data_IF_398004160967
#
_entry.id   IF_398004160967
#
_cell.length_a   1.000
_cell.length_b   1.000
_cell.length_c   1.000
_cell.angle_alpha   90.00
_cell.angle_beta   90.00
_cell.angle_gamma   90.00
#
_symmetry.space_group_name_H-M   'P 1'
#
loop_
_entity.id
_entity.type
_entity.pdbx_description
1 polymer ?
#
# COMPACT_ATOMS: atom_id res chain seq x y z
N UNK A 1 3.78 -8.19 15.74
CA UNK A 1 2.40 -6.65 15.83
C UNK A 1 2.62 -5.74 15.90
N UNK A 2 2.77 -5.47 14.15
CA UNK A 2 2.47 -3.88 13.58
C UNK A 2 1.05 -3.19 14.09
N UNK A 3 1.22 -2.38 14.77
CA UNK A 3 -0.25 -1.45 15.03
C UNK A 3 -0.71 -0.48 13.89
N UNK A 4 -1.84 -0.18 14.15
CA UNK A 4 -2.43 0.64 12.73
C UNK A 4 -1.98 1.89 12.59
N UNK A 5 -1.28 2.40 14.11
CA UNK A 5 -0.60 3.81 14.13
C UNK A 5 0.47 3.35 13.53
N UNK A 6 1.04 2.48 13.47
CA UNK A 6 2.56 2.02 13.34
C UNK A 6 2.53 1.87 11.36
N UNK A 7 1.28 2.31 11.08
CA UNK A 7 1.25 1.91 9.33
C UNK A 7 0.51 3.61 8.86
N UNK A 8 0.73 3.65 7.94
CA UNK A 8 0.54 5.05 6.72
C UNK A 8 -0.04 4.34 5.31
N UNK A 9 -0.83 4.97 4.62
CA UNK A 9 -1.34 4.56 3.64
C UNK A 9 -0.93 5.79 2.85
N UNK A 10 -0.09 5.59 1.56
CA UNK A 10 0.23 6.41 0.80
C UNK A 10 -0.47 5.66 -0.38
N UNK A 11 -0.50 7.18 -1.42
CA UNK A 11 -1.71 6.96 -2.39
C UNK A 11 -0.62 7.57 -3.89
N UNK A 12 0.23 7.17 -4.83
CA UNK A 12 0.63 7.46 -5.60
C UNK A 12 0.36 7.04 -7.15
N UNK A 13 0.26 7.98 -7.87
CA UNK A 13 -0.56 7.85 -9.56
C UNK A 13 0.33 8.17 -10.36
N UNK A 14 0.83 7.95 -11.22
CA UNK A 14 1.64 8.07 -12.41
C UNK A 14 1.03 8.68 -13.48
N UNK A 15 -0.30 8.29 -13.53
CA UNK A 15 -1.57 8.78 -14.99
C UNK A 15 -2.94 9.91 -13.78
N UNK A 16 -3.38 10.04 -15.08
CA UNK A 16 -4.24 11.08 -14.41
C UNK A 16 -5.71 9.78 -13.61
N UNK A 17 -6.05 9.12 -14.52
CA UNK A 17 -7.33 8.16 -13.79
C UNK A 17 -6.73 7.65 -12.47
N UNK A 18 -8.18 7.56 -11.83
CA UNK A 18 -7.76 7.06 -10.80
C UNK A 18 -7.82 5.56 -10.50
N UNK A 19 -7.66 4.70 -11.71
CA UNK A 19 -7.12 3.47 -11.83
C UNK A 19 -5.95 2.92 -11.84
N UNK A 20 -4.97 4.18 -12.13
CA UNK A 20 -3.38 4.66 -12.27
C UNK A 20 -2.78 4.78 -11.14
N UNK A 21 -3.78 4.56 -9.57
CA UNK A 21 -3.42 4.98 -8.38
C UNK A 21 -2.84 3.82 -7.51
N UNK A 22 -1.65 3.74 -7.12
CA UNK A 22 -1.02 2.62 -6.31
C UNK A 22 -1.86 3.20 -4.77
N UNK A 23 -1.70 2.08 -4.09
CA UNK A 23 -2.52 2.68 -2.99
C UNK A 23 -1.43 1.99 -2.04
N UNK A 24 -0.51 1.61 -1.15
CA UNK A 24 0.38 1.14 0.02
C UNK A 24 0.42 1.13 0.69
N UNK A 25 -0.24 0.50 1.90
CA UNK A 25 -0.03 0.30 3.18
C UNK A 25 1.83 0.86 3.56
N UNK A 26 2.02 1.16 4.22
CA UNK A 26 3.64 1.51 5.05
C UNK A 26 4.14 1.32 6.13
N UNK A 27 4.91 0.98 6.81
CA UNK A 27 5.87 0.16 7.96
C UNK A 27 5.85 1.52 8.05
N UNK A 28 5.36 2.49 9.08
CA UNK A 28 6.29 3.94 9.32
C UNK A 28 7.32 3.47 10.75
N UNK A 29 7.27 2.53 11.27
CA UNK A 29 8.81 1.86 11.98
C UNK A 29 10.06 1.61 11.05
N UNK A 30 9.87 1.14 10.25
CA UNK A 30 10.73 1.04 9.09
C UNK A 30 11.03 2.15 8.10
N UNK A 31 9.97 2.50 7.44
CA UNK A 31 10.34 3.85 6.81
C UNK A 31 9.14 5.06 7.05
N UNK A 32 9.97 5.66 8.03
CA UNK A 32 9.00 6.76 8.69
C UNK A 32 8.21 8.18 7.49
N UNK A 33 9.23 7.92 6.55
CA UNK A 33 9.19 9.26 5.81
C UNK A 33 8.43 8.68 4.52
N UNK A 34 8.30 7.31 4.29
CA UNK A 34 7.20 6.63 3.47
C UNK A 34 7.86 5.95 2.12
N UNK A 35 7.20 5.99 0.92
CA UNK A 35 7.85 5.33 0.10
C UNK A 35 8.87 6.36 -0.85
N UNK A 36 10.24 6.29 -1.37
CA UNK A 36 10.60 7.24 -1.71
C UNK A 36 10.44 7.01 -3.37
N UNK A 37 10.24 7.90 -3.73
CA UNK A 37 9.54 7.23 -5.22
C UNK A 37 10.56 7.90 -6.46
N UNK A 38 11.44 8.58 -5.93
CA UNK A 38 12.79 8.84 -6.63
C UNK A 38 13.64 7.65 -6.73
N UNK A 39 13.87 6.89 -5.75
CA UNK A 39 14.34 5.71 -5.88
C UNK A 39 13.68 4.66 -6.39
N UNK A 40 12.25 4.62 -6.17
CA UNK A 40 11.80 3.55 -6.28
C UNK A 40 12.01 3.60 -8.40
N UNK A 41 11.32 4.40 -8.91
CA UNK A 41 11.52 4.56 -10.10
C UNK A 41 13.13 4.51 -10.87
N UNK A 42 13.88 4.81 -10.01
CA UNK A 42 15.61 4.20 -11.00
C UNK A 42 15.65 2.93 -10.21
N UNK A 43 14.92 1.88 -9.58
CA UNK A 43 15.01 0.55 -9.37
C UNK A 43 14.98 -0.37 -10.23
N UNK A 44 15.19 -1.63 -10.77
CA UNK A 44 15.42 -2.74 -11.06
C UNK A 44 13.85 -2.87 -11.38
N UNK A 45 13.27 -2.99 -12.44
CA UNK A 45 11.70 -3.62 -12.81
C UNK A 45 11.68 -4.71 -12.20
N UNK A 46 12.64 -5.69 -12.37
CA UNK A 46 12.52 -7.13 -11.72
C UNK A 46 12.12 -7.25 -10.79
N UNK A 47 13.08 -6.23 -9.98
CA UNK A 47 13.19 -6.40 -8.33
C UNK A 47 12.81 -5.16 -8.14
N UNK A 48 11.16 -4.91 -8.57
CA UNK A 48 10.15 -3.75 -7.91
C UNK A 48 9.74 -4.10 -6.30
N UNK A 49 9.28 -5.56 -6.29
CA UNK A 49 9.26 -5.96 -4.82
C UNK A 49 9.91 -6.06 -3.59
N UNK A 50 11.10 -6.32 -4.11
CA UNK A 50 12.24 -6.01 -3.28
C UNK A 50 12.56 -4.55 -2.54
N UNK A 51 12.47 -3.69 -3.93
CA UNK A 51 12.17 -2.33 -3.47
C UNK A 51 11.52 -1.69 -2.36
N UNK A 52 10.01 -2.55 -2.90
CA UNK A 52 9.03 -2.09 -1.96
C UNK A 52 8.85 -2.18 -0.75
N UNK A 53 9.82 -3.32 -0.71
CA UNK A 53 9.99 -3.95 0.88
C UNK A 53 10.90 -3.75 1.56
N UNK A 54 11.85 -3.19 0.77
CA UNK A 54 12.94 -2.47 1.55
C UNK A 54 12.90 -0.87 2.09
N UNK A 55 11.86 -0.64 1.45
CA UNK A 55 10.89 1.17 1.55
C UNK A 55 9.74 0.36 2.53
N UNK A 56 9.61 -0.38 3.34
CA UNK A 56 9.02 -0.68 4.39
C UNK A 56 6.84 -0.91 3.55
N UNK A 57 6.99 -0.36 2.07
CA UNK A 57 5.64 -1.83 1.78
C UNK A 57 5.00 -2.61 2.50
N UNK A 58 4.35 -3.08 2.88
CA UNK A 58 3.49 -4.08 3.51
C UNK A 58 2.44 -4.47 2.31
N UNK A 59 1.46 -3.99 1.75
CA UNK A 59 0.40 -4.35 0.98
C UNK A 59 0.58 -3.20 -0.35
N UNK A 60 0.86 -3.84 -1.57
CA UNK A 60 0.04 -2.65 -2.52
C UNK A 60 -1.01 -2.88 -3.56
N UNK A 61 -2.08 -1.89 -3.17
CA UNK A 61 -2.84 -2.47 -4.34
C UNK A 61 -2.78 -1.37 -5.46
N UNK A 62 -3.30 -2.20 -6.82
CA UNK A 62 -3.69 -1.03 -7.64
C UNK A 62 -5.15 -0.50 -7.39
N UNK A 63 -5.50 0.90 -8.13
CA UNK A 63 -6.69 1.61 -8.52
C UNK A 63 -7.61 0.53 -8.93
N UNK A 64 -7.46 -0.78 -10.30
CA UNK A 64 -8.27 -1.67 -10.38
C UNK A 64 -8.78 -2.42 -9.28
N UNK A 65 -7.73 -3.33 -8.40
CA UNK A 65 -7.63 -4.07 -7.18
C UNK A 65 -8.32 -3.52 -6.50
N UNK A 66 -8.32 -2.35 -6.09
CA UNK A 66 -8.81 -1.50 -4.92
C UNK A 66 -10.72 -1.21 -5.13
N UNK A 67 -10.89 -0.94 -5.79
CA UNK A 67 -12.49 -0.78 -6.47
C UNK A 67 -12.91 -2.28 -6.51
N UNK A 68 -12.34 -3.60 -6.77
CA UNK A 68 -13.13 -4.80 -7.04
C UNK A 68 -13.24 -5.02 -5.28
N UNK A 69 -12.14 -4.78 -4.50
CA UNK A 69 -12.47 -5.00 -2.98
C UNK A 69 -13.41 -4.55 -2.61
N UNK A 70 -13.35 -2.87 -3.11
CA UNK A 70 -14.84 -1.90 -2.65
C UNK A 70 -16.11 -2.48 -2.79
N UNK A 71 -15.98 -2.78 -3.87
CA UNK A 71 -17.49 -3.65 -4.49
C UNK A 71 -17.94 -4.98 -4.03
N UNK A 72 -16.83 -5.90 -3.79
CA UNK A 72 -17.07 -6.94 -2.86
C UNK A 72 -17.43 -6.71 -1.57
N UNK A 73 -17.16 -5.38 -0.75
CA UNK A 73 -17.32 -5.09 0.92
C UNK A 73 -16.18 -5.59 1.58
N UNK A 74 -14.81 -6.10 0.97
CA UNK A 74 -13.81 -5.77 1.68
C UNK A 74 -12.93 -5.03 1.92
N UNK A 75 -13.15 -4.13 1.35
CA UNK A 75 -12.58 -2.72 1.58
C UNK A 75 -13.71 -1.82 1.84
N UNK A 76 -13.59 -0.50 2.64
CA UNK A 76 -14.45 0.46 2.46
C UNK A 76 -13.76 2.16 2.53
N UNK A 77 -14.82 3.17 1.06
CA UNK A 77 -14.07 4.11 0.93
C UNK A 77 -13.99 5.30 1.91
N UNK A 78 -14.89 4.66 3.17
CA UNK A 78 -14.68 6.03 4.11
C UNK A 78 -13.74 5.88 5.03
N UNK A 79 -12.82 4.89 5.37
CA UNK A 79 -11.68 5.09 6.06
C UNK A 79 -10.52 3.75 5.01
N UNK A 80 -9.80 4.03 4.55
CA UNK A 80 -9.22 3.13 3.09
C UNK A 80 -8.14 2.64 4.26
N UNK A 81 -7.04 4.00 4.96
CA UNK A 81 -6.21 3.35 5.88
C UNK A 81 -6.84 2.30 6.90
N UNK A 82 -7.57 2.49 7.64
CA UNK A 82 -8.30 1.25 8.67
C UNK A 82 -8.44 -0.13 8.33
N UNK A 83 -9.11 -0.16 6.87
CA UNK A 83 -9.75 -1.08 5.82
C UNK A 83 -8.94 -1.84 5.10
N UNK A 84 -7.62 -1.32 4.72
CA UNK A 84 -6.48 -1.97 3.72
C UNK A 84 -5.63 -2.61 5.02
N UNK A 85 -5.66 -1.60 6.13
CA UNK A 85 -5.10 -2.55 7.34
C UNK A 85 -5.56 -3.89 7.95
N UNK A 86 -6.74 -3.64 8.22
CA UNK A 86 -7.55 -4.80 8.94
C UNK A 86 -7.54 -5.91 7.48
N UNK A 87 -7.49 -5.97 6.29
CA UNK A 87 -7.39 -6.25 5.14
C UNK A 87 -6.28 -7.08 5.37
N UNK A 88 -4.77 -6.45 5.78
CA UNK A 88 -3.72 -7.13 5.55
C UNK A 88 -3.62 -8.06 7.12
N UNK A 89 -4.20 -7.81 8.04
CA UNK A 89 -4.17 -8.23 8.79
C UNK A 89 -5.18 -9.60 8.90
N UNK A 90 -6.02 -10.02 8.21
CA UNK A 90 -6.95 -10.83 8.07
C UNK A 90 -6.44 -11.39 6.73
N UNK A 91 -5.52 -11.54 6.20
CA UNK A 91 -4.84 -12.15 5.27
C UNK A 91 -3.35 -12.74 5.58
N UNK A 92 -3.35 -12.05 6.69
CA UNK A 92 -2.05 -12.98 7.58
C UNK A 92 -0.79 -11.95 7.34
N UNK A 93 -1.02 -11.07 6.52
CA UNK A 93 0.60 -10.26 6.11
C UNK A 93 1.00 -9.45 7.43
N UNK A 94 0.05 -8.83 8.18
CA UNK A 94 0.28 -8.47 9.68
C UNK A 94 -0.10 -9.39 10.48
N UNK A 95 1.10 -9.71 11.29
CA UNK A 95 0.69 -10.96 12.51
C UNK A 95 0.69 -10.02 13.99
#
# INVERSE_FOLDING_TARGET
MLQQDDTKLEIFGFGDDADDNFYCLVNTRKSPEGIDLEKLSSADPRKFDEALNEMGCILLLRGDELEELISRGAITDSDLHSSIYELAVKEGIIE
#
